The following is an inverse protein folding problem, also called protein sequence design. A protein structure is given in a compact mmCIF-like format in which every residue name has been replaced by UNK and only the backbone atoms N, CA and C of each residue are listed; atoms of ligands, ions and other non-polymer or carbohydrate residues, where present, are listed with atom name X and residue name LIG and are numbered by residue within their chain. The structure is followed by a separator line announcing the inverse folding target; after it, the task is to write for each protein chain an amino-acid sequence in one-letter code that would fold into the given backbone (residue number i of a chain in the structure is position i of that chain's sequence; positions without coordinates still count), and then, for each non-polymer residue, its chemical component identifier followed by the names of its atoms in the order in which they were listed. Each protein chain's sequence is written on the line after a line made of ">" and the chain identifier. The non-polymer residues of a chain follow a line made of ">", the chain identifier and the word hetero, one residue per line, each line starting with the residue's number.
data_IF_490543836003
#
_entry.id   IF_490543836003
#
_cell.length_a   1.000
_cell.length_b   1.000
_cell.length_c   1.000
_cell.angle_alpha   90.00
_cell.angle_beta   90.00
_cell.angle_gamma   90.00
#
_symmetry.space_group_name_H-M   'P 1'
#
loop_
_entity.id
_entity.type
_entity.pdbx_description
1 polymer ?
#
# COMPACT_ATOMS: atom_id res chain seq x y z
N UNK A 1 4.58 12.29 10.47
CA UNK A 1 5.47 11.61 9.99
C UNK A 1 7.06 11.32 10.08
N UNK A 2 7.68 12.37 10.77
CA UNK A 2 9.43 12.39 10.96
C UNK A 2 9.52 11.13 12.19
N UNK A 3 8.98 11.25 12.99
CA UNK A 3 9.05 9.97 14.10
C UNK A 3 8.66 8.09 13.40
N UNK A 4 7.64 8.10 12.66
CA UNK A 4 7.45 6.80 12.17
C UNK A 4 8.95 6.52 11.01
N UNK A 5 9.37 7.68 10.54
CA UNK A 5 10.38 7.42 9.69
C UNK A 5 11.90 7.10 10.37
N UNK A 6 11.79 7.93 11.98
CA UNK A 6 12.81 7.56 12.65
C UNK A 6 12.94 6.00 13.41
N UNK A 7 11.91 5.38 13.74
CA UNK A 7 11.62 4.62 14.39
C UNK A 7 10.96 2.84 14.02
N UNK A 8 10.45 2.93 12.89
CA UNK A 8 9.65 2.02 12.35
C UNK A 8 10.12 1.11 11.84
N UNK A 9 10.07 -0.32 12.08
CA UNK A 9 10.59 -1.44 11.27
C UNK A 9 10.33 -1.91 9.93
N UNK A 10 8.47 -1.53 10.58
CA UNK A 10 7.66 -2.17 9.36
C UNK A 10 6.78 -0.63 9.31
N UNK A 11 6.31 -0.19 8.49
CA UNK A 11 5.57 1.04 7.72
C UNK A 11 4.36 0.75 7.06
N UNK A 12 3.04 0.44 7.38
CA UNK A 12 1.45 -0.27 7.00
C UNK A 12 0.78 0.89 6.43
N UNK A 13 0.55 1.47 5.16
CA UNK A 13 -0.51 2.56 4.96
C UNK A 13 -1.79 2.04 4.94
N UNK A 14 -2.36 3.08 5.30
CA UNK A 14 -3.82 2.83 5.54
C UNK A 14 -4.62 4.14 5.25
N UNK A 15 -4.20 4.29 3.91
CA UNK A 15 -4.21 5.89 3.89
C UNK A 15 -5.60 6.13 2.06
N UNK A 16 -6.70 6.75 2.07
CA UNK A 16 -7.00 7.51 1.03
C UNK A 16 -6.44 7.76 -0.33
N UNK A 17 -6.44 7.61 -1.17
CA UNK A 17 -5.57 8.47 -2.43
C UNK A 17 -5.87 8.99 -2.33
N UNK A 18 -5.36 11.13 -2.06
CA UNK A 18 -5.52 12.61 -1.93
C UNK A 18 -3.97 12.93 -3.11
N UNK A 19 -4.09 13.80 -3.39
CA UNK A 19 -2.75 14.74 -4.38
C UNK A 19 -1.85 14.74 -2.91
N UNK A 20 -1.90 14.64 -1.75
CA UNK A 20 -0.66 14.30 -0.88
C UNK A 20 -0.65 13.30 -0.44
N UNK A 21 -1.19 12.22 -0.85
CA UNK A 21 -0.88 10.54 -0.62
C UNK A 21 -0.32 9.90 -1.41
N UNK A 22 -0.06 10.73 -3.32
CA UNK A 22 0.01 10.59 -4.41
C UNK A 22 1.59 10.09 -4.21
N UNK A 23 1.82 9.22 -4.33
CA UNK A 23 2.88 9.03 -4.59
C UNK A 23 4.04 9.23 -3.01
N UNK A 24 3.08 9.28 -1.80
CA UNK A 24 4.32 9.64 -0.55
C UNK A 24 5.37 8.52 -0.36
N UNK A 25 5.20 7.29 -0.84
CA UNK A 25 6.22 6.72 -0.96
C UNK A 25 7.21 6.50 -1.85
N UNK A 26 8.26 7.53 -2.34
CA UNK A 26 9.19 7.49 -3.30
C UNK A 26 10.43 7.64 -2.39
N UNK A 27 11.57 8.01 -3.11
CA UNK A 27 12.83 7.34 -2.97
C UNK A 27 13.19 8.35 -1.70
N UNK A 28 12.50 9.75 -1.68
CA UNK A 28 12.83 11.00 -0.86
C UNK A 28 12.53 10.40 0.65
N UNK A 29 10.68 9.82 0.66
CA UNK A 29 10.48 9.34 1.97
C UNK A 29 10.98 8.03 2.55
N UNK A 30 11.59 6.87 1.50
CA UNK A 30 12.67 5.53 1.97
C UNK A 30 13.68 6.46 2.46
N UNK A 31 14.13 7.25 1.65
CA UNK A 31 15.81 7.84 2.22
C UNK A 31 16.22 8.37 3.38
N UNK A 32 14.58 9.01 4.18
CA UNK A 32 14.58 9.57 5.39
C UNK A 32 13.94 8.39 6.39
N UNK A 33 13.92 7.11 6.39
CA UNK A 33 13.78 6.06 7.06
C UNK A 33 15.09 6.33 7.75
N UNK A 34 15.24 5.98 8.65
CA UNK A 34 16.46 5.76 9.64
C UNK A 34 16.66 4.30 9.91
N UNK A 35 16.20 3.25 9.59
CA UNK A 35 16.18 1.85 9.45
C UNK A 35 15.30 1.52 7.99
N UNK A 36 16.02 0.01 7.74
CA UNK A 36 15.47 -0.22 6.27
C UNK A 36 14.39 -0.89 6.39
N UNK A 37 13.08 -0.29 6.64
CA UNK A 37 11.73 -0.72 6.71
C UNK A 37 10.94 -2.03 5.95
N UNK A 38 10.38 -2.79 6.43
CA UNK A 38 9.21 -3.37 5.17
C UNK A 38 7.78 -2.45 5.26
N UNK A 39 7.61 -2.41 3.81
CA UNK A 39 6.44 -1.36 3.19
C UNK A 39 5.50 -2.29 3.04
N UNK A 40 4.12 -1.81 3.80
CA UNK A 40 2.79 -2.51 3.56
C UNK A 40 1.92 -1.56 2.94
N UNK A 41 1.18 -1.91 1.84
CA UNK A 41 0.47 -1.35 1.52
C UNK A 41 -0.95 -2.08 0.82
N UNK A 42 -2.12 -1.69 1.53
CA UNK A 42 -3.35 -2.37 1.58
C UNK A 42 -3.91 -1.83 1.34
N UNK A 43 -3.92 0.04 0.96
CA UNK A 43 -4.61 1.16 0.89
C UNK A 43 -5.14 1.49 -0.56
N UNK A 44 -4.68 1.87 -1.20
CA UNK A 44 -4.29 2.56 -2.98
C UNK A 44 -2.63 2.37 -3.31
N UNK A 45 -2.68 1.63 -5.01
CA UNK A 45 -1.41 1.37 -4.99
C UNK A 45 -0.55 2.99 -5.42
N UNK A 46 -1.07 3.98 -5.86
CA UNK A 46 -0.40 5.05 -6.01
C UNK A 46 0.13 5.75 -4.85
N UNK A 47 0.16 5.00 -3.68
CA UNK A 47 0.14 5.66 -2.46
C UNK A 47 2.21 5.41 -2.62
N UNK A 48 2.45 4.13 -3.41
CA UNK A 48 3.93 3.78 -3.69
C UNK A 48 4.57 4.40 -4.77
N UNK A 49 5.08 4.90 -5.14
CA UNK A 49 5.77 4.37 -6.20
C UNK A 49 6.66 3.13 -6.20
N UNK A 50 5.83 3.05 -7.57
CA UNK A 50 6.15 1.46 -7.91
C UNK A 50 8.01 1.59 -7.97
N UNK A 51 8.36 2.35 -8.96
CA UNK A 51 9.48 2.01 -9.58
C UNK A 51 10.49 2.86 -8.50
N UNK A 52 10.45 3.44 -7.72
CA UNK A 52 11.30 4.07 -6.49
C UNK A 52 11.50 2.45 -5.51
N UNK A 53 10.61 2.16 -5.24
CA UNK A 53 10.45 0.82 -4.27
C UNK A 53 11.06 -0.09 -5.04
N UNK A 54 11.34 -0.17 -6.20
CA UNK A 54 12.40 -1.84 -6.57
C UNK A 54 13.42 -0.96 -6.52
N UNK A 55 14.09 0.21 -6.95
CA UNK A 55 15.13 0.84 -6.70
C UNK A 55 15.73 0.47 -5.19
N UNK A 56 15.06 1.02 -4.33
CA UNK A 56 15.37 0.76 -2.79
C UNK A 56 15.33 -0.76 -2.43
N UNK A 57 14.53 -1.48 -3.04
CA UNK A 57 14.87 -2.82 -2.76
C UNK A 57 15.77 -3.48 -3.19
N UNK A 58 16.42 -3.20 -4.28
CA UNK A 58 17.72 -3.49 -5.11
C UNK A 58 18.82 -2.98 -3.85
N UNK A 59 18.87 -1.77 -3.55
CA UNK A 59 19.60 -1.24 -2.56
C UNK A 59 19.69 -1.90 -1.26
N UNK A 60 18.65 -2.74 -0.78
CA UNK A 60 18.45 -3.12 0.79
C UNK A 60 17.69 -1.99 1.57
N UNK A 61 17.67 -0.97 0.73
CA UNK A 61 16.97 0.34 1.98
C UNK A 61 15.35 -0.29 2.08
N UNK A 62 15.04 -0.83 1.52
CA UNK A 62 14.03 -1.28 1.81
C UNK A 62 13.81 -2.64 1.67
N UNK A 63 13.71 -3.16 3.14
CA UNK A 63 14.20 -4.79 3.40
C UNK A 63 13.26 -6.11 2.62
N UNK A 64 11.65 -5.44 2.54
CA UNK A 64 10.89 -6.26 1.78
C UNK A 64 9.79 -5.32 2.05
N UNK A 65 8.52 -5.73 0.69
CA UNK A 65 7.50 -5.01 0.79
C UNK A 65 6.39 -6.38 0.74
N UNK A 66 4.58 -6.28 1.20
CA UNK A 66 3.92 -6.43 1.03
C UNK A 66 2.78 -5.75 0.65
N UNK A 67 2.08 -6.11 -0.91
CA UNK A 67 1.35 -4.82 -1.62
C UNK A 67 0.04 -5.74 -2.18
N UNK A 68 -0.85 -5.31 -1.76
CA UNK A 68 -2.62 -5.72 -2.46
C UNK A 68 -2.64 -4.60 -3.54
N UNK A 69 -1.98 -4.02 -3.38
CA UNK A 69 -2.41 -2.58 -4.65
C UNK A 69 -1.37 -2.22 -5.10
N UNK A 70 -1.74 -1.70 -6.44
CA UNK A 70 -0.69 -1.31 -7.74
C UNK A 70 -1.21 -0.45 -8.20
N UNK A 71 0.07 0.89 -8.87
CA UNK A 71 -0.40 1.85 -9.59
C UNK A 71 -1.47 2.02 -10.11
N UNK A 72 -1.05 0.55 -11.48
CA UNK A 72 -1.98 0.66 -12.48
C UNK A 72 -2.72 -0.51 -12.49
N UNK A 73 -3.64 -1.15 -11.89
CA UNK A 73 -4.62 -2.36 -11.89
C UNK A 73 -5.79 -2.73 -13.04
N UNK A 74 -5.66 -1.54 -13.83
CA UNK A 74 -6.48 -2.19 -15.01
C UNK A 74 -5.28 -2.97 -15.81
N UNK A 75 -5.96 -4.25 -15.79
CA UNK A 75 -5.66 -4.76 -17.12
C UNK A 75 -5.72 -4.53 -18.66
N UNK A 76 -4.84 -5.04 -19.52
CA UNK A 76 -5.20 -3.97 -20.50
C UNK A 76 -4.48 -2.98 -20.81
N UNK A 77 -3.77 -1.89 -19.80
CA UNK A 77 -3.48 -0.52 -20.01
C UNK A 77 -1.74 -0.47 -19.89
N UNK A 78 -1.44 -1.76 -19.32
CA UNK A 78 0.44 -1.81 -19.20
C UNK A 78 1.04 -1.35 -20.80
N UNK A 79 1.88 -0.45 -20.37
CA UNK A 79 2.94 -0.28 -21.20
C UNK A 79 3.69 -1.34 -21.12
N UNK A 80 4.73 -1.51 -22.13
CA UNK A 80 6.09 -2.32 -21.67
C UNK A 80 7.04 -2.12 -21.05
N UNK A 81 7.26 -0.45 -20.32
CA UNK A 81 8.03 -0.33 -19.12
C UNK A 81 6.95 -0.93 -17.72
N UNK A 82 5.60 -0.52 -17.82
CA UNK A 82 4.88 -0.89 -16.42
C UNK A 82 5.58 -2.84 -16.27
N UNK A 83 4.99 -3.31 -17.58
CA UNK A 83 5.18 -4.67 -17.34
C UNK A 83 6.99 -5.06 -17.06
N UNK A 84 7.78 -4.81 -17.75
CA UNK A 84 9.00 -4.73 -16.99
C UNK A 84 9.76 -4.30 -15.63
N UNK A 85 8.64 -3.19 -15.04
CA UNK A 85 8.69 -2.77 -13.63
C UNK A 85 8.25 -4.00 -13.06
N UNK A 86 7.02 -4.56 -13.07
CA UNK A 86 6.20 -5.16 -12.56
C UNK A 86 6.96 -6.79 -12.10
N UNK A 87 7.56 -7.36 -13.55
CA UNK A 87 8.48 -8.08 -13.42
C UNK A 87 9.58 -7.88 -12.55
N UNK A 88 10.13 -6.69 -12.13
CA UNK A 88 11.54 -6.67 -11.68
C UNK A 88 10.82 -6.93 -10.27
N UNK A 89 9.95 -6.36 -10.10
CA UNK A 89 9.00 -6.05 -8.59
C UNK A 89 9.09 -7.77 -7.90
N UNK A 90 8.60 -8.43 -8.97
CA UNK A 90 7.63 -9.48 -8.58
C UNK A 90 8.87 -10.96 -8.41
N UNK A 91 10.19 -10.44 -9.05
CA UNK A 91 11.52 -11.13 -8.79
C UNK A 91 12.16 -11.38 -7.65
N UNK A 92 11.52 -10.29 -6.50
CA UNK A 92 12.10 -9.97 -5.42
C UNK A 92 11.55 -11.18 -4.65
N UNK A 93 12.58 -11.86 -4.11
CA UNK A 93 12.53 -13.06 -2.56
C UNK A 93 11.85 -12.24 -1.38
N UNK A 94 11.59 -10.83 -1.37
CA UNK A 94 11.45 -10.58 0.04
C UNK A 94 9.60 -9.46 -0.35
N UNK A 95 9.61 -10.16 -1.87
CA UNK A 95 8.27 -9.17 -1.95
C UNK A 95 6.82 -10.03 -1.92
N UNK A 96 6.15 -9.66 -1.43
CA UNK A 96 4.96 -10.32 -1.51
C UNK A 96 3.52 -9.89 -1.61
N UNK A 97 2.64 -10.14 -2.77
CA UNK A 97 2.57 -9.67 -3.35
C UNK A 97 0.23 -10.50 -3.32
N UNK A 98 -0.59 -9.59 -3.19
CA UNK A 98 -1.85 -10.10 -3.51
C UNK A 98 -3.33 -9.27 -4.21
N UNK A 99 -4.09 -9.82 -4.94
CA UNK A 99 -4.49 -9.19 -5.63
C UNK A 99 -5.76 -8.31 -5.56
N UNK A 100 -5.89 -7.33 -4.91
CA UNK A 100 -6.64 -6.41 -3.86
C UNK A 100 -7.55 -7.54 -3.23
N UNK A 101 -6.90 -8.20 -2.37
CA UNK A 101 -8.21 -8.75 -2.06
C UNK A 101 -8.24 -8.98 0.23
N UNK A 102 -7.39 -8.07 0.19
CA UNK A 102 -6.83 -7.67 1.51
C UNK A 102 -8.24 -7.29 2.59
N UNK A 103 -9.62 -6.80 2.20
CA UNK A 103 -10.64 -6.30 2.74
C UNK A 103 -11.74 -7.71 1.95
N UNK A 104 -11.40 -8.77 1.21
CA UNK A 104 -12.18 -9.97 0.88
C UNK A 104 -12.49 -10.94 2.09
N UNK A 105 -12.15 -10.69 2.90
CA UNK A 105 -12.30 -11.69 4.06
C UNK A 105 -14.18 -12.19 4.38
N UNK A 106 -14.24 -13.21 4.66
CA UNK A 106 -15.49 -13.17 5.54
C UNK A 106 -15.77 -12.30 6.87
N UNK A 107 -14.93 -12.37 7.90
CA UNK A 107 -14.60 -11.66 8.99
C UNK A 107 -14.83 -10.06 8.62
N UNK A 108 -13.90 -9.58 7.64
CA UNK A 108 -14.17 -8.30 6.92
C UNK A 108 -15.22 -7.83 6.58
N UNK A 109 -16.29 -8.84 5.73
CA UNK A 109 -17.56 -8.57 5.08
C UNK A 109 -18.27 -8.12 6.36
N UNK A 110 -18.63 -9.20 7.30
CA UNK A 110 -19.14 -9.28 8.54
C UNK A 110 -19.08 -7.56 9.14
N UNK A 111 -17.87 -7.88 9.61
CA UNK A 111 -17.73 -6.19 10.43
C UNK A 111 -18.11 -5.22 9.83
N UNK A 112 -17.86 -5.25 8.11
CA UNK A 112 -18.00 -3.65 7.87
C UNK A 112 -19.47 -3.78 8.15
N UNK A 113 -20.75 -4.90 7.60
CA UNK A 113 -21.65 -4.75 7.85
C UNK A 113 -22.44 -4.74 9.07
N UNK A 114 -21.71 -5.25 9.88
CA UNK A 114 -22.31 -4.61 11.57
C UNK A 114 -21.75 -3.35 11.63
N UNK A 115 -21.29 -2.83 11.68
CA UNK A 115 -20.49 -1.19 11.78
C UNK A 115 -21.28 -0.44 11.07
N UNK A 116 -21.96 -0.51 9.80
CA UNK A 116 -22.69 0.28 9.33
C UNK A 116 -23.91 0.21 9.73
N UNK A 117 -24.83 -1.15 10.14
CA UNK A 117 -25.75 -0.91 10.53
C UNK A 117 -25.67 -0.69 12.42
N UNK A 118 -24.71 -0.66 12.96
CA UNK A 118 -24.45 0.24 14.09
C UNK A 118 -24.37 1.77 14.09
N UNK A 119 -24.16 2.44 12.77
CA UNK A 119 -24.40 3.89 12.62
C UNK A 119 -25.59 4.12 11.72
N UNK A 120 -25.97 3.20 11.37
CA UNK A 120 -27.53 3.72 10.69
C UNK A 120 -28.85 4.07 12.55
N UNK A 121 -28.30 2.48 12.89
CA UNK A 121 -29.16 2.41 14.68
C UNK A 121 -29.01 3.72 15.44
N UNK A 122 -27.70 3.98 15.21
CA UNK A 122 -27.47 5.35 16.09
C UNK A 122 -27.93 6.75 15.58
N UNK A 123 -27.89 6.51 14.30
CA UNK A 123 -29.14 8.17 13.66
C UNK A 123 -29.97 7.59 13.96
N UNK A 124 -31.08 8.38 14.77
CA UNK A 124 -32.12 8.39 14.89
C UNK A 124 -33.08 9.32 13.79
N UNK A 125 -33.40 8.87 12.92
CA UNK A 125 -33.53 9.70 11.68
C UNK A 125 -34.94 10.94 12.36
N UNK A 126 -35.05 11.70 12.39
CA UNK A 126 -36.01 12.65 12.42
C UNK A 126 -36.89 12.41 11.27
N UNK A 127 -38.25 11.50 11.86
CA UNK A 127 -39.47 11.76 10.65
C UNK A 127 -40.00 13.28 10.61
#
# INVERSE_FOLDING_TARGET
>A
MATIQAQADIISFHLPLTEETRFLVDTRFIKKCAKNPIIINTSRGEVVKTADLVINLKSGKVRGACLDVFENEKTGTYTEGDKTMYKKLFAFDNVVVSPHIAGWTAESKERLATMLLKKILRFEIPF
#
